data_IF_730484462122
#
_entry.id   IF_730484462122
#
_cell.length_a   1.000
_cell.length_b   1.000
_cell.length_c   1.000
_cell.angle_alpha   90.00
_cell.angle_beta   90.00
_cell.angle_gamma   90.00
#
_symmetry.space_group_name_H-M   'P 1'
#
loop_
_entity.id
_entity.type
_entity.pdbx_description
1 polymer ?
#
# COMPACT_ATOMS: atom_id res chain seq x y z
N UNK A 1 -5.21 14.82 -21.27
CA UNK A 1 -6.53 13.68 -21.39
C UNK A 1 -7.59 13.76 -19.88
N UNK A 2 -8.65 13.60 -19.94
CA UNK A 2 -8.91 13.67 -18.95
C UNK A 2 -8.98 12.24 -18.44
N UNK A 3 -9.07 11.86 -16.61
CA UNK A 3 -8.85 10.87 -16.29
C UNK A 3 -9.97 9.45 -16.26
N UNK A 4 -9.99 8.64 -16.65
CA UNK A 4 -10.79 7.62 -17.26
C UNK A 4 -10.97 6.87 -15.84
N UNK A 5 -12.00 6.05 -15.52
CA UNK A 5 -12.22 5.12 -14.35
C UNK A 5 -12.08 4.01 -15.22
N UNK A 6 -12.18 3.06 -14.01
CA UNK A 6 -11.65 1.30 -14.23
C UNK A 6 -10.65 0.85 -14.97
N UNK A 7 -9.65 1.95 -14.74
CA UNK A 7 -8.06 2.01 -15.44
C UNK A 7 -7.28 1.53 -14.79
N UNK A 8 -5.88 0.95 -15.45
CA UNK A 8 -4.55 1.11 -14.69
C UNK A 8 -3.62 2.19 -15.57
N UNK A 9 -3.40 2.84 -15.56
CA UNK A 9 -2.36 3.91 -15.55
C UNK A 9 -1.02 3.19 -16.01
N UNK A 10 -0.18 2.96 -16.61
CA UNK A 10 1.34 2.99 -16.81
C UNK A 10 2.20 3.88 -17.10
N UNK A 11 2.11 4.46 -15.56
CA UNK A 11 3.30 5.74 -15.96
C UNK A 11 3.38 6.19 -14.06
N UNK A 12 3.90 7.03 -14.03
CA UNK A 12 4.52 7.51 -12.22
C UNK A 12 2.87 8.02 -11.71
N UNK A 13 2.74 7.62 -10.71
CA UNK A 13 1.33 8.02 -9.76
C UNK A 13 1.62 9.44 -9.79
N UNK A 14 2.58 10.23 -9.86
CA UNK A 14 2.23 11.42 -9.56
C UNK A 14 1.66 11.90 -10.77
N UNK A 15 2.03 11.75 -12.44
CA UNK A 15 1.91 11.82 -13.90
C UNK A 15 -0.17 11.45 -13.39
N UNK A 16 -0.51 10.41 -13.27
CA UNK A 16 -1.81 10.47 -12.94
C UNK A 16 -2.30 11.36 -11.74
N UNK A 17 -1.80 11.47 -10.74
CA UNK A 17 -2.36 12.34 -9.83
C UNK A 17 -2.59 13.88 -10.03
N UNK A 18 -1.78 14.49 -10.97
CA UNK A 18 -1.69 15.51 -11.38
C UNK A 18 -2.76 15.83 -12.49
N UNK A 19 -3.61 15.08 -13.34
CA UNK A 19 -4.38 14.89 -13.94
C UNK A 19 -6.13 14.63 -13.50
N UNK A 20 -5.51 13.86 -11.98
CA UNK A 20 -7.15 14.27 -11.27
C UNK A 20 -7.54 15.32 -10.57
N UNK A 21 -8.71 15.85 -10.62
CA UNK A 21 -9.17 16.86 -9.39
C UNK A 21 -9.72 16.76 -8.43
N UNK A 22 -9.08 17.97 -7.52
CA UNK A 22 -9.07 18.05 -6.42
C UNK A 22 -10.59 17.33 -5.81
N UNK A 23 -10.61 16.99 -4.34
CA UNK A 23 -11.51 15.86 -3.86
C UNK A 23 -12.61 15.26 -4.83
N UNK A 24 -11.95 14.29 -5.60
CA UNK A 24 -12.63 13.26 -6.98
C UNK A 24 -12.75 11.79 -5.89
N UNK A 25 -11.75 11.63 -5.14
CA UNK A 25 -11.76 10.00 -4.85
C UNK A 25 -12.59 9.99 -3.27
N UNK A 26 -13.40 9.04 -3.40
CA UNK A 26 -13.79 8.70 -2.37
C UNK A 26 -12.42 7.69 -1.22
N UNK A 27 -12.16 6.88 -1.53
CA UNK A 27 -11.31 6.12 -1.06
C UNK A 27 -9.82 5.91 -1.68
N UNK A 28 -8.36 5.71 -1.09
CA UNK A 28 -7.29 5.42 -1.40
C UNK A 28 -6.99 4.24 -0.34
N UNK A 29 -5.99 3.34 -1.17
CA UNK A 29 -5.54 2.28 -0.76
C UNK A 29 -4.01 2.37 -1.06
N UNK A 30 -2.86 1.75 -0.41
CA UNK A 30 -2.23 1.64 -1.25
C UNK A 30 -0.83 0.82 -0.33
N UNK A 31 0.26 0.24 -0.81
CA UNK A 31 1.21 -0.43 -0.08
C UNK A 31 2.69 0.18 -1.17
N UNK A 32 3.38 1.29 -0.61
CA UNK A 32 4.18 2.11 -2.11
C UNK A 32 5.41 0.88 -1.46
N UNK A 33 6.19 1.19 -2.79
CA UNK A 33 7.62 0.28 -2.15
C UNK A 33 8.72 0.99 -1.09
N UNK A 34 9.24 0.30 -0.32
CA UNK A 34 9.62 0.42 1.43
C UNK A 34 11.08 0.74 1.01
N UNK A 35 11.67 1.39 0.03
CA UNK A 35 12.91 1.35 -0.26
C UNK A 35 14.29 0.23 -0.17
N UNK A 36 13.59 -1.14 0.70
CA UNK A 36 14.20 -2.05 1.41
C UNK A 36 15.76 -2.46 0.32
N UNK A 37 16.17 -1.86 -0.60
CA UNK A 37 17.20 -2.30 -1.68
C UNK A 37 18.57 -1.05 -0.95
N UNK A 38 17.98 -0.25 -0.51
CA UNK A 38 18.92 1.11 -0.20
C UNK A 38 19.54 -0.14 1.17
N UNK A 39 18.42 -0.58 2.33
CA UNK A 39 18.94 -0.99 3.48
C UNK A 39 19.80 -2.38 3.26
N UNK A 40 19.41 -2.98 2.29
CA UNK A 40 20.06 -4.08 1.58
C UNK A 40 21.57 -4.35 1.62
N UNK A 41 21.58 -3.23 0.47
CA UNK A 41 23.26 -2.96 0.01
C UNK A 41 24.06 -2.03 1.20
N UNK A 42 23.70 -1.53 2.18
CA UNK A 42 24.27 -0.64 2.84
C UNK A 42 24.24 -2.05 4.64
N UNK A 43 23.89 -2.51 4.45
CA UNK A 43 23.60 -3.79 5.42
C UNK A 43 25.23 -4.31 6.21
N UNK A 44 25.98 -3.92 7.44
CA UNK A 44 27.08 -4.28 7.43
C UNK A 44 27.07 -6.31 7.65
N UNK A 45 27.77 -6.87 7.05
CA UNK A 45 28.21 -7.97 7.23
C UNK A 45 28.85 -8.89 8.57
N UNK A 46 27.72 -8.87 9.08
CA UNK A 46 28.39 -9.46 10.81
C UNK A 46 28.77 -11.03 10.59
N UNK A 47 30.09 -11.32 10.78
CA UNK A 47 30.23 -12.74 11.00
C UNK A 47 29.29 -13.47 11.83
N UNK A 48 28.87 -14.47 11.33
CA UNK A 48 27.73 -15.17 11.81
C UNK A 48 25.77 -14.84 11.37
N UNK A 49 25.89 -13.77 10.29
CA UNK A 49 24.55 -14.02 9.64
C UNK A 49 24.44 -15.02 8.90
N UNK A 50 23.75 -16.16 9.62
CA UNK A 50 22.81 -17.66 8.62
C UNK A 50 22.00 -16.99 7.96
N UNK A 51 21.47 -15.83 7.30
CA UNK A 51 21.09 -15.60 6.25
C UNK A 51 21.46 -15.71 4.85
N UNK A 52 21.59 -16.89 4.78
CA UNK A 52 21.57 -17.51 3.42
C UNK A 52 20.81 -17.78 2.23
N UNK A 53 19.52 -17.38 2.87
CA UNK A 53 18.44 -16.42 2.14
C UNK A 53 18.86 -15.95 1.21
N UNK A 54 19.70 -15.78 -0.17
CA UNK A 54 19.87 -14.45 -1.45
C UNK A 54 18.64 -13.51 -0.66
N UNK A 55 18.44 -12.72 -0.12
CA UNK A 55 17.18 -12.07 -0.08
C UNK A 55 16.91 -11.53 -1.74
N UNK A 56 15.71 -12.42 -1.86
CA UNK A 56 15.25 -11.76 -3.65
C UNK A 56 15.34 -10.65 -3.32
N UNK A 57 16.25 -9.63 -3.91
CA UNK A 57 16.16 -7.89 -4.01
C UNK A 57 14.93 -8.21 -5.19
N UNK A 58 14.10 -7.84 -4.18
CA UNK A 58 12.57 -7.47 -5.28
C UNK A 58 12.66 -5.76 -5.93
N UNK A 59 13.18 -5.99 -7.46
CA UNK A 59 13.19 -5.26 -8.10
C UNK A 59 12.17 -4.88 -8.77
N UNK A 60 11.68 -3.96 -8.87
CA UNK A 60 10.78 -3.40 -8.95
C UNK A 60 11.23 -3.13 -9.99
N UNK A 61 10.28 -3.34 -11.46
CA UNK A 61 10.31 -2.69 -13.00
C UNK A 61 9.84 -1.48 -12.88
N UNK A 62 11.22 -0.55 -13.18
CA UNK A 62 11.29 1.57 -13.26
C UNK A 62 10.86 1.93 -11.94
N UNK A 63 11.32 1.41 -10.71
CA UNK A 63 11.42 1.76 -9.49
C UNK A 63 12.81 1.92 -8.75
N UNK A 64 13.41 3.00 -8.74
CA UNK A 64 14.83 2.70 -7.82
C UNK A 64 14.84 2.21 -6.27
N UNK A 65 14.45 1.04 -5.82
CA UNK A 65 14.61 0.89 -4.64
C UNK A 65 15.43 0.91 -3.60
N UNK A 66 16.43 2.04 -3.98
CA UNK A 66 17.76 2.36 -3.69
C UNK A 66 18.35 3.57 -3.31
N UNK A 67 17.00 4.30 -2.86
CA UNK A 67 17.36 5.97 -2.68
C UNK A 67 17.60 6.39 -1.79
N UNK A 68 17.92 7.57 -1.63
CA UNK A 68 18.86 7.79 0.09
C UNK A 68 17.52 8.25 0.69
N UNK A 69 17.84 7.74 2.14
CA UNK A 69 16.50 8.14 3.08
C UNK A 69 15.85 9.10 3.40
N UNK A 70 16.19 10.18 3.00
CA UNK A 70 15.89 11.21 3.02
C UNK A 70 15.02 12.04 1.59
N UNK A 71 15.67 11.47 0.34
CA UNK A 71 14.76 11.67 -0.81
C UNK A 71 13.60 10.57 -0.77
N UNK A 72 13.57 9.40 0.07
CA UNK A 72 12.34 8.73 -0.25
C UNK A 72 11.68 9.58 0.93
N UNK A 73 11.58 9.69 1.72
CA UNK A 73 11.04 10.38 2.50
C UNK A 73 10.40 11.57 1.77
N UNK A 74 11.46 12.22 0.95
CA UNK A 74 10.74 13.25 0.41
C UNK A 74 9.83 12.94 -0.28
N UNK A 75 10.12 12.22 -1.15
CA UNK A 75 9.15 11.65 -2.53
C UNK A 75 7.80 10.67 -1.46
N UNK A 76 7.77 10.17 -1.05
CA UNK A 76 6.58 9.83 -0.03
C UNK A 76 5.66 11.12 0.42
N UNK A 77 6.49 11.95 0.78
CA UNK A 77 5.44 13.44 1.32
C UNK A 77 4.86 13.58 0.12
N UNK A 78 5.47 13.76 -0.90
CA UNK A 78 4.95 14.20 -2.25
C UNK A 78 3.81 13.71 -2.55
N UNK A 79 3.58 12.17 -2.57
CA UNK A 79 2.78 11.45 -3.04
C UNK A 79 1.37 11.19 -2.08
N UNK A 80 1.70 11.45 -0.78
CA UNK A 80 0.58 11.48 0.18
C UNK A 80 -0.22 12.83 0.10
N UNK A 81 0.57 13.95 -0.05
CA UNK A 81 -0.01 15.42 -0.41
C UNK A 81 -0.62 15.04 -1.54
N UNK A 82 -0.35 14.76 -2.45
CA UNK A 82 -1.52 14.86 -3.58
C UNK A 82 -2.44 13.81 -3.14
N UNK A 83 -2.41 12.44 -2.85
CA UNK A 83 -2.86 11.91 -2.55
C UNK A 83 -4.29 12.60 -1.57
N UNK A 84 -3.82 13.12 -0.66
CA UNK A 84 -4.56 14.20 -0.25
C UNK A 84 -5.43 15.33 -0.28
N UNK A 85 -4.99 15.75 -2.03
CA UNK A 85 -5.27 16.84 -2.56
C UNK A 85 -6.43 16.31 -3.42
N UNK A 86 -6.62 15.36 -4.08
CA UNK A 86 -7.77 14.04 -4.62
C UNK A 86 -8.49 13.54 -3.69
N UNK A 87 -8.10 13.35 -2.61
CA UNK A 87 -8.96 12.60 -1.69
C UNK A 87 -10.22 13.47 -0.97
N UNK A 88 -11.53 13.22 -1.12
CA UNK A 88 -12.91 13.77 -0.87
C UNK A 88 -12.62 14.26 0.94
N UNK A 89 -13.38 15.49 1.08
CA UNK A 89 -13.16 15.67 2.64
C UNK A 89 -13.90 14.19 3.75
N UNK A 90 -14.59 12.86 3.19
CA UNK A 90 -15.33 12.44 3.77
C UNK A 90 -14.58 11.19 3.32
N UNK A 91 -13.52 11.22 2.60
CA UNK A 91 -12.92 10.03 2.14
C UNK A 91 -12.09 9.55 3.09
N UNK A 92 -10.78 8.38 3.17
CA UNK A 92 -10.39 7.67 3.89
C UNK A 92 -8.76 7.38 2.70
N UNK A 93 -7.46 7.47 3.12
CA UNK A 93 -6.48 7.06 2.78
C UNK A 93 -5.57 5.70 3.64
N UNK A 94 -5.96 4.70 3.31
CA UNK A 94 -5.24 3.79 3.50
C UNK A 94 -3.68 3.43 3.60
N UNK A 95 -2.49 3.54 4.17
CA UNK A 95 -1.02 3.86 3.68
C UNK A 95 -0.62 2.49 4.47
N UNK A 96 -0.70 1.86 3.83
CA UNK A 96 0.53 0.61 4.56
C UNK A 96 1.74 0.17 4.23
N UNK A 97 2.77 0.67 5.51
CA UNK A 97 4.02 0.40 5.36
C UNK A 97 4.68 -0.21 6.56
N UNK A 98 5.98 -0.82 6.32
CA UNK A 98 6.57 -1.38 8.01
C UNK A 98 7.82 -0.99 8.41
N UNK A 99 7.85 -1.34 9.47
CA UNK A 99 9.53 -1.20 10.16
C UNK A 99 10.23 -2.06 9.15
N UNK A 100 11.84 -1.12 8.98
CA UNK A 100 12.87 -1.98 8.71
C UNK A 100 13.54 -1.98 9.24
N UNK A 101 14.40 -3.53 9.71
CA UNK A 101 15.70 -3.56 10.53
C UNK A 101 16.57 -3.66 9.92
N UNK A 102 17.34 -2.46 9.95
CA UNK A 102 18.86 -2.19 9.68
C UNK A 102 19.86 -1.97 10.86
N UNK A 103 21.24 -2.49 10.82
CA UNK A 103 22.13 -2.66 12.04
C UNK A 103 21.87 -2.31 13.07
N UNK A 104 20.96 -3.64 13.54
CA UNK A 104 20.19 -3.40 15.05
C UNK A 104 19.53 -2.58 15.60
N UNK A 105 19.14 -1.82 14.37
CA UNK A 105 18.08 -0.59 14.69
C UNK A 105 16.83 -0.49 13.90
N UNK A 106 15.83 -0.30 14.18
CA UNK A 106 14.65 -0.35 13.40
C UNK A 106 14.41 1.01 12.74
N UNK A 107 14.14 1.31 12.10
CA UNK A 107 13.42 2.57 10.49
C UNK A 107 11.91 2.70 10.91
N UNK A 108 11.66 3.35 11.37
CA UNK A 108 10.14 3.59 11.57
C UNK A 108 9.54 4.64 10.58
N UNK A 109 8.76 4.29 9.74
CA UNK A 109 8.34 5.69 8.70
C UNK A 109 7.62 6.77 9.69
N UNK A 110 8.56 7.36 10.32
CA UNK A 110 8.16 8.69 11.09
C UNK A 110 6.94 9.65 10.35
N UNK A 111 7.71 9.88 8.95
CA UNK A 111 7.25 10.37 8.23
C UNK A 111 5.74 10.89 7.98
N UNK A 112 5.16 9.34 8.15
CA UNK A 112 3.54 9.79 7.70
C UNK A 112 2.81 9.87 9.26
N UNK A 113 3.47 10.19 10.56
CA UNK A 113 2.60 11.10 11.65
C UNK A 113 2.75 12.67 11.44
N UNK A 114 3.13 13.00 10.23
CA UNK A 114 3.13 14.45 9.97
C UNK A 114 1.58 15.05 9.54
N UNK A 115 0.97 13.54 8.84
CA UNK A 115 -0.46 13.48 8.29
C UNK A 115 -1.62 13.33 9.34
N UNK A 116 -2.69 13.96 8.85
CA UNK A 116 -3.62 13.89 9.54
C UNK A 116 -3.95 12.71 10.00
N UNK A 117 -3.37 11.73 11.32
CA UNK A 117 -3.92 10.06 11.28
C UNK A 117 -4.98 9.83 11.80
N UNK A 118 -6.06 9.41 11.69
CA UNK A 118 -7.52 8.99 12.21
C UNK A 118 -7.13 7.84 13.10
N UNK A 119 -6.54 7.05 12.45
CA UNK A 119 -5.87 5.86 13.52
C UNK A 119 -4.99 4.73 13.10
N UNK A 120 -4.41 3.89 13.09
CA UNK A 120 -3.12 2.99 12.95
C UNK A 120 -3.77 1.71 12.94
N UNK A 121 -3.65 0.91 11.99
CA UNK A 121 -4.22 -0.78 12.28
C UNK A 121 -3.04 -0.96 12.14
N UNK A 122 -3.04 -2.11 12.72
CA UNK A 122 -2.30 -3.40 12.64
C UNK A 122 -2.54 -5.06 12.03
N UNK A 123 -1.48 -5.10 10.74
CA UNK A 123 -1.91 -6.37 9.91
C UNK A 123 -0.58 -6.89 10.70
N UNK A 124 -0.74 -8.27 10.92
CA UNK A 124 -0.75 -9.37 11.59
C UNK A 124 -0.75 -10.73 10.60
N UNK A 125 0.58 -10.57 9.92
CA UNK A 125 0.71 -11.78 8.66
C UNK A 125 1.00 -13.21 9.22
N UNK A 126 0.98 -13.10 10.63
CA UNK A 126 1.01 -14.44 11.40
C UNK A 126 2.79 -15.29 11.14
N UNK A 127 4.07 -14.78 10.36
CA UNK A 127 4.85 -15.57 9.81
C UNK A 127 5.63 -14.10 9.24
N UNK A 128 7.31 -14.75 9.39
CA UNK A 128 8.14 -13.51 8.33
C UNK A 128 9.21 -14.75 7.96
N UNK A 129 9.59 -14.14 6.54
CA UNK A 129 11.01 -14.81 6.34
C UNK A 129 12.14 -14.41 7.10
N UNK A 130 11.80 -13.30 8.02
CA UNK A 130 13.01 -12.60 8.44
C UNK A 130 13.43 -13.01 9.72
N UNK A 131 14.56 -13.69 9.89
CA UNK A 131 14.96 -14.72 10.81
C UNK A 131 16.59 -14.08 11.43
N UNK A 132 16.45 -13.97 12.81
CA UNK A 132 17.53 -13.45 13.65
C UNK A 132 17.21 -13.74 15.11
N UNK A 133 18.73 -13.48 15.71
CA UNK A 133 18.96 -14.26 16.70
C UNK A 133 18.99 -13.15 18.01
N UNK A 134 18.81 -12.18 17.37
CA UNK A 134 19.17 -11.06 18.34
C UNK A 134 17.52 -10.01 18.95
N UNK A 135 16.49 -10.28 17.86
CA UNK A 135 15.53 -9.43 17.53
C UNK A 135 13.89 -10.58 17.92
N UNK A 136 12.89 -9.73 18.09
CA UNK A 136 11.47 -10.86 17.38
C UNK A 136 11.07 -10.45 16.79
N UNK A 137 10.40 -11.58 15.85
CA UNK A 137 9.99 -11.05 14.34
C UNK A 137 9.54 -10.73 13.96
N UNK A 138 9.52 -9.77 12.82
CA UNK A 138 8.53 -8.70 12.34
C UNK A 138 7.58 -9.14 11.70
N UNK A 139 6.27 -9.78 12.62
CA UNK A 139 5.24 -10.72 11.68
C UNK A 139 3.91 -9.30 11.95
N UNK A 140 4.65 -7.99 11.75
CA UNK A 140 3.25 -7.05 11.97
C UNK A 140 3.43 -5.91 10.33
N UNK A 141 2.77 -5.39 10.22
CA UNK A 141 2.94 -4.14 9.47
C UNK A 141 1.75 -3.19 9.64
N UNK A 142 2.05 -1.98 9.32
CA UNK A 142 1.04 -0.35 9.90
C UNK A 142 0.45 -0.05 8.80
N UNK A 143 -1.10 0.17 9.12
CA UNK A 143 -1.94 0.28 7.96
C UNK A 143 -2.17 1.96 8.95
N UNK A 144 -1.47 3.26 8.09
CA UNK A 144 -2.28 4.15 8.63
C UNK A 144 -3.69 4.26 8.12
N UNK A 145 -4.80 4.89 8.62
CA UNK A 145 -5.87 5.86 8.26
C UNK A 145 -5.47 6.97 7.95
N UNK A 146 -5.43 7.81 6.93
CA UNK A 146 -4.97 8.96 6.97
C UNK A 146 -6.19 9.73 6.12
N UNK A 147 -6.69 10.94 7.44
CA UNK A 147 -8.31 11.63 6.62
C UNK A 147 -7.52 13.05 5.81
N UNK A 148 -8.09 13.68 5.28
CA UNK A 148 -7.63 14.82 4.28
C UNK A 148 -7.28 16.14 5.08
N UNK A 149 -7.90 16.48 5.89
CA UNK A 149 -7.80 17.35 7.25
C UNK A 149 -8.13 17.06 8.78
N UNK A 150 -7.46 17.67 9.89
CA UNK A 150 -7.74 17.38 11.11
C UNK A 150 -9.56 17.33 11.47
N UNK A 151 -9.93 18.11 10.69
CA UNK A 151 -11.50 18.63 10.52
C UNK A 151 -12.40 17.73 9.98
N UNK A 152 -11.57 16.67 9.11
CA UNK A 152 -12.25 15.77 8.02
C UNK A 152 -13.17 15.16 8.99
N UNK A 153 -13.98 14.31 8.50
CA UNK A 153 -15.20 13.63 8.84
C UNK A 153 -15.39 11.69 7.63
N UNK A 154 -14.34 11.31 7.95
CA UNK A 154 -14.42 10.08 6.49
C UNK A 154 -15.65 9.16 7.14
N UNK A 155 -16.26 9.10 6.02
CA UNK A 155 -17.09 7.73 5.98
C UNK A 155 -16.64 6.64 6.62
N UNK A 156 -17.25 6.05 7.38
CA UNK A 156 -17.16 4.64 8.47
C UNK A 156 -19.02 3.98 8.37
N UNK A 157 -19.08 2.97 7.49
CA UNK A 157 -20.02 1.90 7.95
C UNK A 157 -19.64 0.81 8.61
N UNK A 158 -19.99 0.70 9.55
CA UNK A 158 -20.06 -0.23 10.56
C UNK A 158 -20.73 -1.30 10.32
N UNK A 159 -20.23 -2.81 9.52
CA UNK A 159 -20.73 -3.95 9.17
C UNK A 159 -21.11 -5.28 10.49
N UNK A 160 -22.22 -5.05 11.11
CA UNK A 160 -21.91 -6.77 11.83
C UNK A 160 -21.55 -7.42 11.67
N UNK A 161 -20.14 -8.17 12.09
CA UNK A 161 -19.69 -9.58 12.20
C UNK A 161 -18.03 -8.77 11.28
N UNK A 162 -18.21 -7.80 10.95
CA UNK A 162 -16.85 -7.21 10.58
C UNK A 162 -16.04 -6.42 11.77
N UNK A 163 -14.88 -6.56 11.95
CA UNK A 163 -13.63 -5.84 12.39
C UNK A 163 -13.90 -5.27 13.64
N UNK A 164 -13.82 -5.77 14.91
CA UNK A 164 -13.91 -5.07 16.20
C UNK A 164 -13.06 -4.58 16.45
N UNK A 165 -11.42 -4.45 15.83
CA UNK A 165 -9.92 -4.88 15.96
C UNK A 165 -9.45 -4.08 15.52
N UNK A 166 -8.48 -3.40 15.75
CA UNK A 166 -7.49 -2.38 14.92
C UNK A 166 -6.51 -3.40 15.15
N UNK A 167 -6.10 -4.55 15.43
CA UNK A 167 -5.57 -5.84 14.41
C UNK A 167 -6.04 -6.60 13.91
N UNK A 168 -5.70 -6.74 12.44
CA UNK A 168 -6.38 -7.70 11.40
C UNK A 168 -4.79 -8.65 10.85
N UNK A 169 -5.71 -10.22 10.77
CA UNK A 169 -4.93 -11.46 10.81
C UNK A 169 -4.90 -12.15 9.67
N UNK A 170 -4.45 -11.41 8.89
CA UNK A 170 -4.22 -12.21 7.24
C UNK A 170 -3.12 -13.18 7.25
N UNK A 171 -3.22 -14.20 6.16
CA UNK A 171 -1.87 -14.49 5.57
C UNK A 171 -1.96 -14.17 4.42
N UNK A 172 -0.37 -13.66 4.56
CA UNK A 172 0.26 -13.23 2.89
C UNK A 172 -0.16 -14.08 1.90
N UNK A 173 -0.68 -13.72 0.86
CA UNK A 173 -0.64 -14.41 -0.27
C UNK A 173 0.37 -14.76 -0.94
N UNK A 174 0.75 -16.21 -1.25
CA UNK A 174 1.47 -16.74 -1.42
C UNK A 174 1.54 -17.63 -3.16
N UNK A 175 0.66 -17.20 -3.72
CA UNK A 175 0.65 -18.38 -5.18
C UNK A 175 0.63 -16.98 -6.17
N UNK A 176 0.82 -15.84 -5.99
CA UNK A 176 1.14 -14.85 -6.79
C UNK A 176 2.71 -14.43 -7.01
N UNK A 177 2.68 -14.17 -8.53
CA UNK A 177 3.99 -13.88 -9.05
C UNK A 177 4.53 -12.54 -8.58
N UNK A 178 4.34 -11.71 -8.05
CA UNK A 178 3.95 -10.09 -7.26
C UNK A 178 4.64 -10.18 -6.36
N UNK A 179 6.15 -9.76 -6.01
CA UNK A 179 6.81 -10.16 -4.76
C UNK A 179 6.48 -9.84 -3.73
N UNK A 180 5.61 -8.96 -3.12
CA UNK A 180 4.76 -8.47 -1.98
C UNK A 180 3.35 -7.68 -2.05
N UNK A 181 2.32 -8.78 -2.25
CA UNK A 181 1.13 -8.61 -3.19
C UNK A 181 1.06 -8.60 -1.08
N UNK A 182 0.03 -7.71 -0.90
CA UNK A 182 -1.27 -7.42 0.13
C UNK A 182 -2.39 -8.78 -0.15
N UNK A 183 -3.40 -9.35 1.11
CA UNK A 183 -3.79 -10.10 0.58
C UNK A 183 -5.55 -9.21 0.53
N UNK A 184 -5.97 -10.02 -0.15
CA UNK A 184 -7.37 -9.20 -0.76
C UNK A 184 -7.87 -8.82 0.01
N UNK A 185 -8.76 -9.61 1.24
CA UNK A 185 -9.49 -9.12 2.02
C UNK A 185 -8.86 -7.84 2.86
N UNK A 186 -7.54 -7.33 2.85
CA UNK A 186 -7.23 -6.08 3.33
C UNK A 186 -7.89 -4.70 2.72
N UNK A 187 -7.66 -4.47 1.33
CA UNK A 187 -8.39 -4.03 0.63
C UNK A 187 -10.22 -4.00 0.78
N UNK A 188 -10.67 -5.00 0.64
CA UNK A 188 -12.04 -5.53 0.57
C UNK A 188 -12.54 -5.10 2.20
N UNK A 189 -11.72 -4.92 3.07
CA UNK A 189 -12.52 -4.08 4.37
C UNK A 189 -12.11 -3.20 4.56
N UNK A 190 -11.13 -2.38 3.85
CA UNK A 190 -11.28 -1.07 3.53
C UNK A 190 -12.46 -0.20 2.74
N UNK A 191 -12.51 -1.33 1.63
CA UNK A 191 -13.42 -0.40 0.90
C UNK A 191 -14.95 -0.92 1.33
N UNK A 192 -15.08 -2.01 1.98
CA UNK A 192 -16.52 -2.46 2.80
C UNK A 192 -16.99 -1.23 3.91
N UNK A 193 -15.87 -1.08 4.80
CA UNK A 193 -15.90 0.15 5.64
C UNK A 193 -16.29 1.55 5.32
N UNK A 194 -15.04 1.61 4.47
CA UNK A 194 -15.00 2.81 4.26
C UNK A 194 -15.26 3.48 2.90
N UNK A 195 -16.19 2.90 2.08
CA UNK A 195 -16.82 3.41 0.90
C UNK A 195 -18.22 2.98 0.42
N UNK A 196 -18.67 3.51 -0.47
CA UNK A 196 -19.88 3.35 -0.93
C UNK A 196 -20.46 2.22 -2.42
N UNK A 197 -21.40 1.94 -2.89
CA UNK A 197 -21.20 1.27 -4.54
C UNK A 197 -21.22 2.48 -5.14
N UNK A 198 -20.40 2.39 -6.12
CA UNK A 198 -20.15 3.30 -6.90
C UNK A 198 -19.07 4.13 -6.40
N UNK A 199 -18.55 4.51 -5.24
CA UNK A 199 -17.56 5.68 -5.06
C UNK A 199 -16.17 5.09 -5.67
N UNK A 200 -15.38 5.67 -6.24
CA UNK A 200 -13.91 6.10 -6.54
C UNK A 200 -13.07 5.12 -5.73
N UNK A 201 -12.31 4.46 -5.83
CA UNK A 201 -11.25 3.65 -5.47
C UNK A 201 -9.56 4.10 -5.97
N UNK A 202 -8.70 4.79 -5.37
CA UNK A 202 -7.62 5.16 -5.92
C UNK A 202 -5.85 4.35 -5.27
N UNK A 203 -5.64 3.52 -6.26
CA UNK A 203 -3.92 2.97 -5.69
C UNK A 203 -3.42 3.40 -6.47
N UNK A 204 -2.19 4.28 -6.00
CA UNK A 204 -1.08 4.95 -6.68
C UNK A 204 -0.09 3.60 -7.27
N UNK A 205 0.19 2.68 -6.39
CA UNK A 205 1.01 1.20 -6.55
C UNK A 205 0.22 0.20 -6.57
N UNK A 206 -0.22 0.14 -7.80
CA UNK A 206 -1.72 -0.50 -8.31
C UNK A 206 -0.76 -2.07 -8.18
N UNK A 207 0.26 -1.93 -8.54
CA UNK A 207 1.43 -3.35 -8.75
C UNK A 207 0.22 -4.94 -9.45
N UNK A 208 -0.48 -5.68 -9.21
CA UNK A 208 -0.56 -6.60 -9.42
C UNK A 208 -2.48 -6.89 -9.68
N UNK A 209 -2.75 -5.03 -9.08
CA UNK A 209 -4.01 -5.38 -9.08
C UNK A 209 -5.17 -5.49 -7.97
N UNK A 210 -4.41 -5.99 -6.53
CA UNK A 210 -5.33 -6.79 -5.70
C UNK A 210 -6.15 -5.41 -5.07
N UNK A 211 -6.12 -4.28 -5.68
CA UNK A 211 -6.82 -3.42 -4.65
C UNK A 211 -8.24 -2.87 -5.83
N UNK A 212 -7.78 -2.96 -7.08
CA UNK A 212 -8.81 -2.74 -8.23
C UNK A 212 -9.40 -4.05 -8.20
N UNK A 213 -9.41 -5.37 -7.95
CA UNK A 213 -10.10 -6.24 -8.03
C UNK A 213 -11.14 -6.48 -7.31
N UNK A 214 -10.59 -6.11 -6.13
CA UNK A 214 -11.33 -5.73 -4.69
C UNK A 214 -12.65 -4.39 -4.96
N UNK A 215 -12.46 -3.77 -5.35
CA UNK A 215 -12.81 -2.36 -5.86
C UNK A 215 -14.15 -2.90 -6.77
N UNK A 216 -13.32 -4.01 -8.05
CA UNK A 216 -14.54 -4.01 -8.78
C UNK A 216 -15.32 -5.23 -7.92
N UNK A 217 -15.17 -6.27 -7.21
CA UNK A 217 -15.66 -7.52 -6.69
C UNK A 217 -16.51 -6.44 -5.58
N UNK A 218 -16.79 -5.64 -5.53
CA UNK A 218 -18.08 -4.98 -4.36
C UNK A 218 -18.34 -3.65 -5.13
N UNK A 219 -18.58 -3.58 -6.50
CA UNK A 219 -19.21 -2.35 -7.10
C UNK A 219 -18.62 -1.13 -7.07
N UNK A 220 -17.36 -0.62 -6.89
CA UNK A 220 -16.80 0.28 -7.20
C UNK A 220 -15.52 0.80 -8.35
N UNK A 221 -16.02 2.11 -8.56
CA UNK A 221 -14.65 2.42 -9.24
C UNK A 221 -13.50 2.31 -8.88
N UNK A 222 -11.99 1.87 -9.63
CA UNK A 222 -11.35 2.00 -9.45
C UNK A 222 -10.14 2.89 -10.90
N UNK A 223 -9.17 3.23 -9.92
CA UNK A 223 -8.01 4.07 -10.38
C UNK A 223 -6.94 3.26 -9.87
N UNK A 224 -5.79 3.31 -10.88
CA UNK A 224 -4.55 2.33 -10.78
C UNK A 224 -3.14 3.06 -11.34
N UNK A 225 -2.04 3.50 -10.63
CA UNK A 225 -1.11 3.72 -11.13
C UNK A 225 -0.10 2.76 -11.06
N UNK A 226 0.58 2.14 -12.13
CA UNK A 226 1.94 1.28 -12.26
C UNK A 226 2.54 1.56 -13.58
N UNK A 227 4.21 1.16 -12.81
CA UNK A 227 5.07 1.08 -14.41
C UNK A 227 5.31 0.01 -14.62
N UNK A 228 5.31 -1.02 -14.04
CA UNK A 228 5.74 -2.41 -14.30
C UNK A 228 4.35 -2.45 -15.57
N UNK A 229 4.86 -3.00 -17.37
CA UNK A 229 4.03 -3.54 -17.95
C UNK A 229 2.82 -5.18 -17.51
N UNK A 230 4.46 -6.09 -16.66
CA UNK A 230 3.92 -6.98 -16.13
C UNK A 230 2.83 -7.17 -15.12
N UNK A 231 3.07 -6.44 -14.28
CA UNK A 231 2.31 -6.25 -13.18
C UNK A 231 0.53 -5.67 -13.46
N UNK A 232 0.62 -4.77 -14.69
CA UNK A 232 -0.41 -4.04 -15.42
C UNK A 232 -1.09 -5.53 -16.16
N UNK A 233 -0.55 -5.99 -16.78
CA UNK A 233 -0.91 -7.54 -17.51
C UNK A 233 -1.85 -8.39 -16.94
N UNK A 234 -0.89 -8.50 -15.57
CA UNK A 234 -1.38 -9.68 -14.25
C UNK A 234 -3.02 -8.84 -13.79
N UNK A 235 -2.86 -7.76 -13.25
CA UNK A 235 -3.71 -7.24 -12.60
C UNK A 235 -5.02 -7.28 -13.73
N UNK A 236 -5.12 -7.29 -15.32
CA UNK A 236 -6.01 -7.04 -15.97
C UNK A 236 -6.56 -8.26 -16.24
N UNK A 237 -5.39 -9.77 -16.33
CA UNK A 237 -6.36 -10.90 -16.46
C UNK A 237 -7.21 -11.46 -14.99
N UNK A 238 -6.30 -10.74 -13.66
CA UNK A 238 -7.20 -10.89 -12.45
C UNK A 238 -8.18 -10.66 -12.40
N UNK A 239 -9.07 -8.84 -13.33
CA UNK A 239 -9.58 -8.59 -13.77
C UNK A 239 -11.12 -8.89 -14.29
N UNK A 240 -10.55 -9.86 -14.96
CA UNK A 240 -11.35 -10.42 -16.21
C UNK A 240 -12.12 -11.61 -15.49
N UNK A 241 -11.20 -12.29 -14.40
CA UNK A 241 -11.72 -13.23 -13.98
C UNK A 241 -12.89 -12.87 -12.48
N UNK A 242 -12.99 -11.77 -12.53
CA UNK A 242 -14.15 -11.32 -11.55
C UNK A 242 -15.66 -11.37 -11.59
N UNK A 243 -15.81 -11.32 -13.00
CA UNK A 243 -17.09 -11.93 -13.20
C UNK A 243 -17.51 -13.53 -14.27
N UNK A 244 -16.30 -13.99 -14.00
CA UNK A 244 -16.45 -15.51 -15.23
C UNK A 244 -16.31 -16.37 -13.58
#
# INVERSE_FOLDING_TARGET
>A
MAIEVDKIYQEDCLQTLSRMEDNSVDLIITSPPYNKGYYNKHKRQGKGDLCRTKSRVIQYDGFNDKMDPLEYEKWQREIIEECLRVLKPTGSFFYNHKDILFNHSTIHPRFVYDFPIKQVLIWDRGSTLTVGKDYFYPTTEYIFQIKKTDASKPYFKRKEGYFKSVVWRFNPERNNNHPAPFPIELPENCILACSKEGDLVYDPFMGSGTTAVAAKRNNRHYIGSELSKEYIRQAEERLREVYN
#
